data_IF_787707593376
#
_entry.id   IF_787707593376
#
_cell.length_a   1.000
_cell.length_b   1.000
_cell.length_c   1.000
_cell.angle_alpha   90.00
_cell.angle_beta   90.00
_cell.angle_gamma   90.00
#
_symmetry.space_group_name_H-M   'P 1'
#
loop_
_entity.id
_entity.type
_entity.pdbx_description
1 polymer ?
#
# COMPACT_ATOMS: atom_id res chain seq x y z
N UNK A 1 12.37 -8.89 1.47
CA UNK A 1 11.17 -7.90 1.85
C UNK A 1 11.30 -6.79 2.53
N UNK A 2 11.01 -5.98 2.34
CA UNK A 2 11.66 -4.56 3.17
C UNK A 2 10.69 -4.90 4.58
N UNK A 3 10.95 -4.00 5.53
CA UNK A 3 11.10 -4.59 7.07
C UNK A 3 9.52 -4.05 7.03
N UNK A 4 8.30 -4.45 7.22
CA UNK A 4 6.59 -4.04 7.68
C UNK A 4 6.77 -3.99 9.04
N UNK A 5 6.71 -2.15 8.98
CA UNK A 5 6.50 -1.32 10.43
C UNK A 5 5.12 -1.11 10.89
N UNK A 6 4.24 -1.02 9.96
CA UNK A 6 2.79 -1.09 10.22
C UNK A 6 2.12 -1.79 9.23
N UNK A 7 0.89 -2.13 9.89
CA UNK A 7 -0.17 -3.16 9.48
C UNK A 7 -1.52 -1.99 9.36
N UNK A 8 -2.69 -2.00 7.94
CA UNK A 8 -3.37 -1.45 7.92
C UNK A 8 -4.58 -2.29 8.17
N UNK A 9 -5.34 -2.67 9.02
CA UNK A 9 -6.45 -3.45 9.42
C UNK A 9 -7.86 -2.99 8.78
N UNK A 10 -8.62 -3.75 8.21
CA UNK A 10 -9.80 -3.62 7.36
C UNK A 10 -11.11 -4.55 8.03
N UNK A 11 -12.66 -4.39 7.81
CA UNK A 11 -13.29 -5.14 7.56
C UNK A 11 -14.25 -5.05 6.42
N UNK A 12 -13.55 -6.13 5.93
CA UNK A 12 -14.27 -6.62 4.13
C UNK A 12 -15.37 -7.67 4.43
N UNK A 13 -16.48 -6.77 3.82
CA UNK A 13 -17.54 -8.02 3.25
C UNK A 13 -17.31 -8.16 1.90
N UNK A 14 -18.77 -8.72 1.62
CA UNK A 14 -18.88 -8.68 -0.23
C UNK A 14 -19.36 -7.28 -0.61
N UNK A 15 -19.66 -6.51 -0.08
CA UNK A 15 -19.96 -5.01 -0.79
C UNK A 15 -19.18 -4.03 -0.09
N UNK A 16 -18.58 -4.09 0.85
CA UNK A 16 -17.96 -2.86 1.66
C UNK A 16 -16.59 -3.52 2.25
N UNK A 17 -15.97 -1.99 2.20
CA UNK A 17 -14.49 -2.34 2.79
C UNK A 17 -14.36 -0.95 3.32
N UNK A 18 -13.96 -1.37 5.09
CA UNK A 18 -13.74 -0.32 6.33
C UNK A 18 -12.49 -0.09 6.20
N UNK A 19 -11.99 0.67 6.60
CA UNK A 19 -10.66 1.22 7.93
C UNK A 19 -11.21 0.42 8.78
N UNK A 20 -10.70 -0.03 9.63
CA UNK A 20 -10.55 -0.53 11.27
C UNK A 20 -9.82 0.08 11.93
N UNK A 21 -8.93 0.58 12.17
CA UNK A 21 -7.57 0.94 12.71
C UNK A 21 -5.86 0.25 11.86
N UNK A 22 -4.85 0.48 12.63
CA UNK A 22 -3.42 0.01 12.86
C UNK A 22 -2.80 -0.26 13.57
N UNK A 23 -1.78 -1.47 13.22
CA UNK A 23 -0.79 -2.07 14.17
C UNK A 23 0.40 -1.66 13.37
N UNK A 24 1.15 -1.42 14.70
CA UNK A 24 2.45 -0.52 14.31
C UNK A 24 3.59 -1.06 15.75
N UNK A 25 4.57 -1.29 15.81
CA UNK A 25 5.87 -1.57 16.56
C UNK A 25 7.00 0.11 16.18
N UNK A 26 7.24 0.01 17.18
CA UNK A 26 8.32 1.34 17.87
C UNK A 26 8.78 0.24 18.77
N UNK A 27 10.21 0.01 18.48
CA UNK A 27 11.28 -0.56 19.40
C UNK A 27 10.79 -1.81 19.56
N UNK A 28 10.82 -2.42 20.99
CA UNK A 28 10.42 -3.76 21.28
C UNK A 28 8.63 -3.59 22.02
N UNK A 29 7.67 -2.74 21.53
CA UNK A 29 6.60 -2.66 21.61
C UNK A 29 5.56 -2.53 20.25
N UNK A 30 4.46 -3.22 20.29
CA UNK A 30 3.24 -3.05 19.70
C UNK A 30 2.29 -1.95 20.12
N UNK A 31 1.88 -1.29 19.18
CA UNK A 31 1.04 -0.76 19.17
C UNK A 31 -0.19 -0.88 18.29
N UNK A 32 -1.58 -1.11 19.13
CA UNK A 32 -3.04 -0.64 18.22
C UNK A 32 -4.15 0.21 18.27
N UNK A 33 -4.54 1.01 17.27
CA UNK A 33 -5.44 1.86 17.54
C UNK A 33 -6.55 1.99 16.73
N UNK A 34 -7.51 2.15 16.82
CA UNK A 34 -9.37 2.05 16.26
C UNK A 34 -8.96 3.04 15.45
N UNK A 35 -9.49 3.52 13.57
CA UNK A 35 -9.53 4.94 13.55
C UNK A 35 -11.26 4.72 14.09
N UNK A 36 -11.11 6.37 14.30
CA UNK A 36 -12.32 7.36 15.02
C UNK A 36 -13.51 6.62 14.13
N UNK A 37 -13.07 6.74 12.67
CA UNK A 37 -14.57 6.71 12.16
C UNK A 37 -15.36 5.50 12.20
N UNK A 38 -14.46 4.27 12.15
CA UNK A 38 -14.70 3.29 12.90
C UNK A 38 -15.53 2.64 13.84
N UNK A 39 -14.85 3.63 14.96
CA UNK A 39 -15.11 3.57 16.22
C UNK A 39 -16.92 4.20 16.39
N UNK A 40 -17.03 5.41 15.65
CA UNK A 40 -18.21 5.47 15.25
C UNK A 40 -19.60 5.02 14.59
N UNK A 41 -19.05 3.45 14.23
CA UNK A 41 -20.11 2.94 13.21
C UNK A 41 -20.55 2.07 14.17
N UNK A 42 -22.38 2.06 14.36
CA UNK A 42 -23.23 1.28 14.98
C UNK A 42 -22.76 -0.58 15.01
N UNK A 43 -22.15 -0.90 13.57
CA UNK A 43 -22.17 -2.46 13.43
C UNK A 43 -20.75 -2.62 13.41
N UNK A 44 -19.54 -1.53 14.34
CA UNK A 44 -18.01 -1.63 14.69
C UNK A 44 -18.07 -3.50 15.33
N UNK A 45 -17.40 -3.95 15.31
CA UNK A 45 -16.34 -5.28 15.50
C UNK A 45 -15.48 -5.08 16.65
N UNK A 46 -15.17 -5.58 18.18
CA UNK A 46 -13.96 -5.09 18.53
C UNK A 46 -13.03 -6.79 17.50
N UNK A 47 -11.83 -5.94 17.70
CA UNK A 47 -10.48 -7.39 17.42
C UNK A 47 -10.57 -8.26 18.40
N UNK A 48 -11.30 -8.45 19.67
CA UNK A 48 -10.74 -8.92 20.51
C UNK A 48 -11.35 -8.49 21.77
N UNK A 49 -11.34 -9.06 22.78
CA UNK A 49 -11.85 -8.62 24.15
C UNK A 49 -10.84 -7.46 24.97
N UNK A 50 -8.83 -8.09 24.71
CA UNK A 50 -8.06 -6.93 25.18
C UNK A 50 -8.35 -5.45 24.49
N UNK A 51 -9.11 -5.51 23.18
CA UNK A 51 -8.98 -4.20 22.07
C UNK A 51 -10.26 -4.01 22.19
N UNK A 52 -10.87 -3.42 23.14
CA UNK A 52 -12.73 -3.12 22.97
C UNK A 52 -12.70 -1.61 22.31
N UNK A 53 -13.71 -1.61 21.53
CA UNK A 53 -13.83 -0.27 20.78
C UNK A 53 -13.85 1.20 21.58
N UNK A 54 -13.88 1.15 22.61
CA UNK A 54 -13.77 2.58 24.20
C UNK A 54 -12.69 2.78 23.98
N UNK A 55 -11.54 1.32 24.01
CA UNK A 55 -9.64 1.90 24.09
C UNK A 55 -9.53 3.02 23.30
N UNK A 56 -8.63 3.77 24.02
CA UNK A 56 -8.03 4.50 22.63
C UNK A 56 -6.58 3.54 22.34
N UNK A 57 -5.44 4.82 22.05
CA UNK A 57 -4.04 3.50 22.06
C UNK A 57 -3.92 2.47 22.80
N UNK A 58 -3.79 0.82 22.09
CA UNK A 58 -3.25 -0.09 23.40
C UNK A 58 -1.64 -0.21 22.98
N UNK A 59 -1.03 -0.50 23.88
CA UNK A 59 0.50 -0.85 23.62
C UNK A 59 0.83 -1.93 24.44
N UNK A 60 1.80 -2.99 24.30
CA UNK A 60 2.18 -3.82 24.28
C UNK A 60 3.32 -4.39 24.08
N UNK A 61 4.66 -5.28 24.83
CA UNK A 61 5.28 -5.75 24.83
C UNK A 61 5.53 -6.69 23.87
N UNK A 62 4.36 -7.73 24.29
CA UNK A 62 3.88 -8.92 23.39
C UNK A 62 2.99 -8.30 22.10
N UNK A 63 2.60 -9.22 21.47
CA UNK A 63 1.70 -9.25 19.88
C UNK A 63 0.61 -9.42 20.96
N UNK A 64 -0.70 -8.50 20.51
CA UNK A 64 -2.24 -8.74 21.35
C UNK A 64 -2.90 -10.41 20.86
N UNK A 65 -3.32 -10.90 21.77
CA UNK A 65 -3.70 -12.35 21.30
C UNK A 65 -4.59 -12.14 20.03
N UNK A 66 -5.52 -10.92 20.02
CA UNK A 66 -6.20 -10.93 18.78
C UNK A 66 -5.52 -10.61 17.09
N UNK A 67 -4.14 -10.81 17.35
CA UNK A 67 -3.65 -10.78 16.11
C UNK A 67 -2.73 -12.29 15.99
N UNK A 68 -1.90 -12.80 17.80
CA UNK A 68 -1.27 -13.92 17.29
C UNK A 68 -1.89 -14.81 17.02
N UNK A 69 -3.10 -15.05 16.78
CA UNK A 69 -3.69 -16.39 16.63
C UNK A 69 -4.53 -16.05 15.60
N UNK A 70 -4.10 -15.37 14.80
CA UNK A 70 -4.49 -15.26 13.33
C UNK A 70 -3.11 -16.24 12.59
N UNK A 71 -1.92 -16.46 12.91
CA UNK A 71 -1.35 -16.63 12.27
C UNK A 71 -1.19 -18.26 12.55
N UNK A 72 -1.26 -19.18 11.08
CA UNK A 72 -1.39 -20.60 11.68
C UNK A 72 -0.50 -21.03 12.48
N UNK A 73 -0.32 -22.34 13.47
CA UNK A 73 0.55 -23.17 14.20
C UNK A 73 1.89 -23.69 13.24
N UNK A 74 3.10 -23.30 13.25
CA UNK A 74 3.87 -23.81 12.06
C UNK A 74 4.14 -25.93 12.14
N UNK A 75 3.17 -26.42 13.68
CA UNK A 75 2.32 -27.88 13.47
C UNK A 75 1.52 -28.14 12.44
N UNK A 76 0.95 -27.18 12.03
CA UNK A 76 -0.26 -27.31 10.99
C UNK A 76 0.64 -28.10 10.17
N UNK A 77 -0.01 -29.37 9.70
CA UNK A 77 0.61 -29.72 8.16
C UNK A 77 0.43 -28.88 6.89
N UNK A 78 -0.30 -28.06 6.83
CA UNK A 78 -0.60 -27.14 5.56
C UNK A 78 0.40 -25.88 6.09
N UNK A 79 0.87 -25.71 6.59
CA UNK A 79 1.68 -24.71 6.68
C UNK A 79 2.80 -24.22 5.71
N UNK A 80 3.45 -25.53 5.17
CA UNK A 80 4.15 -25.22 4.53
C UNK A 80 3.17 -24.48 2.89
N UNK A 81 2.45 -25.15 2.93
CA UNK A 81 2.13 -24.84 1.73
C UNK A 81 1.18 -23.33 1.65
N UNK A 82 0.84 -22.92 2.61
CA UNK A 82 0.49 -21.64 3.09
C UNK A 82 1.88 -20.60 2.57
N UNK A 83 2.88 -20.96 3.31
CA UNK A 83 4.30 -20.30 3.22
C UNK A 83 4.22 -19.82 1.74
N UNK A 84 4.63 -21.54 1.02
CA UNK A 84 4.62 -21.25 -0.51
C UNK A 84 3.77 -20.46 -1.35
N UNK A 85 2.31 -20.57 -1.22
CA UNK A 85 1.31 -19.85 -1.66
C UNK A 85 1.75 -18.11 -1.64
N UNK A 86 2.75 -17.73 -0.81
CA UNK A 86 2.21 -16.22 -0.27
C UNK A 86 4.18 -15.93 -0.84
N UNK A 87 4.76 -17.11 -1.30
CA UNK A 87 6.84 -17.04 -1.19
C UNK A 87 7.13 -16.45 -0.29
N UNK A 88 6.67 -16.80 0.87
CA UNK A 88 7.55 -16.57 2.04
C UNK A 88 7.83 -18.01 2.56
N UNK A 89 9.51 -18.09 3.50
CA UNK A 89 9.90 -18.67 4.35
C UNK A 89 9.45 -19.45 5.36
N UNK A 90 9.13 -20.92 5.52
CA UNK A 90 8.51 -21.81 6.23
C UNK A 90 9.26 -21.33 7.98
N UNK A 91 10.52 -20.25 7.62
CA UNK A 91 11.14 -20.05 9.15
C UNK A 91 11.17 -18.42 9.32
N UNK A 92 10.55 -18.06 8.56
CA UNK A 92 10.14 -16.79 8.68
C UNK A 92 9.37 -16.50 9.92
N UNK A 93 9.71 -15.42 11.07
CA UNK A 93 9.92 -14.80 12.39
C UNK A 93 8.94 -13.36 12.49
N UNK A 94 9.28 -12.68 11.59
CA UNK A 94 8.77 -11.57 11.45
C UNK A 94 6.98 -11.67 11.09
N UNK A 95 6.76 -11.69 12.30
CA UNK A 95 4.91 -11.37 13.18
C UNK A 95 4.08 -10.60 12.31
N UNK A 96 4.52 -9.25 11.49
CA UNK A 96 4.15 -8.53 10.65
C UNK A 96 4.21 -9.05 9.21
N UNK A 97 4.58 -9.48 8.70
CA UNK A 97 5.41 -10.43 7.20
C UNK A 97 4.07 -11.70 7.96
N UNK A 98 3.86 -12.25 8.80
CA UNK A 98 3.19 -13.53 8.99
C UNK A 98 1.91 -12.97 9.13
N UNK A 99 1.62 -11.76 9.88
CA UNK A 99 0.10 -11.50 9.95
C UNK A 99 -0.48 -10.95 8.55
N UNK A 100 0.38 -10.09 7.29
CA UNK A 100 -0.21 -10.33 5.92
C UNK A 100 0.10 -10.90 5.09
N UNK A 101 0.69 -12.28 5.06
CA UNK A 101 0.48 -13.06 4.58
C UNK A 101 0.01 -14.35 5.00
N UNK A 102 0.08 -15.33 5.57
CA UNK A 102 -0.52 -16.64 5.95
C UNK A 102 -1.42 -16.32 6.86
N UNK A 103 -1.50 -14.78 8.22
CA UNK A 103 -2.44 -14.55 9.10
C UNK A 103 -3.76 -13.67 8.10
N UNK A 104 -3.03 -13.27 6.45
CA UNK A 104 -3.88 -12.16 6.20
C UNK A 104 -5.56 -11.83 6.04
N UNK A 105 -6.39 -12.82 6.03
CA UNK A 105 -7.42 -13.19 6.02
C UNK A 105 -7.59 -14.88 7.15
N UNK A 106 -8.88 -14.51 7.97
CA UNK A 106 -9.19 -15.88 8.57
C UNK A 106 -10.58 -15.87 8.65
N UNK A 107 -11.70 -16.65 9.59
CA UNK A 107 -12.69 -17.07 9.16
C UNK A 107 -13.59 -15.60 10.00
N UNK A 108 -13.30 -14.29 10.17
CA UNK A 108 -13.66 -13.24 10.12
C UNK A 108 -13.63 -12.24 8.96
N UNK A 109 -14.44 -11.04 9.66
CA UNK A 109 -14.56 -10.05 7.92
C UNK A 109 -13.16 -9.07 8.54
N UNK A 110 -12.25 -9.77 9.57
CA UNK A 110 -11.18 -8.37 9.59
C UNK A 110 -10.25 -9.44 8.40
N UNK A 111 -9.02 -8.17 7.84
CA UNK A 111 -7.89 -7.85 6.56
C UNK A 111 -6.94 -7.39 7.02
N UNK A 112 -5.70 -8.17 7.18
CA UNK A 112 -4.66 -7.41 7.09
C UNK A 112 -3.34 -7.25 6.52
N UNK A 113 -3.54 -5.98 6.07
CA UNK A 113 -2.64 -5.35 4.84
C UNK A 113 -1.01 -4.41 5.10
N UNK A 114 -0.18 -4.47 4.81
CA UNK A 114 0.81 -3.59 4.95
C UNK A 114 0.51 -2.26 4.27
N UNK A 115 0.66 -1.34 5.65
CA UNK A 115 0.75 0.15 5.63
C UNK A 115 2.04 0.64 5.11
N UNK A 116 1.65 0.21 3.37
CA UNK A 116 2.64 0.82 2.25
C UNK A 116 2.83 2.24 2.71
N UNK A 117 4.14 2.98 3.12
CA UNK A 117 4.38 4.16 3.40
C UNK A 117 4.62 4.94 1.94
N UNK A 118 4.33 5.50 1.53
CA UNK A 118 4.22 6.55 0.25
C UNK A 118 5.93 7.27 0.26
N UNK A 119 7.15 6.87 0.31
CA UNK A 119 8.10 7.00 0.49
C UNK A 119 8.19 8.32 -0.89
N UNK A 120 7.71 7.91 -2.37
CA UNK A 120 7.64 8.71 -3.24
C UNK A 120 6.85 10.04 -3.25
N UNK A 121 7.93 11.12 -3.03
CA UNK A 121 7.34 12.55 -2.70
C UNK A 121 7.35 13.56 -4.00
N UNK A 122 6.41 14.70 -3.84
CA UNK A 122 6.52 15.02 -5.05
C UNK A 122 7.40 16.26 -5.49
N UNK A 123 8.93 15.95 -4.78
CA UNK A 123 10.27 16.45 -5.83
C UNK A 123 10.36 15.14 -6.99
N UNK A 124 10.25 13.61 -6.30
CA UNK A 124 10.81 12.84 -7.27
C UNK A 124 9.61 12.92 -8.40
N UNK A 125 8.14 12.82 -8.40
CA UNK A 125 7.45 13.07 -9.20
C UNK A 125 7.37 14.25 -9.72
N UNK A 126 8.26 15.42 -9.61
CA UNK A 126 8.80 16.68 -10.53
C UNK A 126 9.76 16.48 -11.44
N UNK A 127 10.86 15.42 -10.93
CA UNK A 127 11.23 14.96 -11.51
C UNK A 127 11.34 14.05 -12.67
N UNK A 128 10.35 13.35 -12.30
CA UNK A 128 10.56 12.44 -13.27
C UNK A 128 9.67 13.13 -14.42
N UNK A 129 8.58 13.69 -14.50
CA UNK A 129 8.18 14.77 -15.64
C UNK A 129 9.09 15.53 -16.29
N UNK A 130 10.16 15.91 -15.66
CA UNK A 130 11.24 16.67 -16.06
C UNK A 130 12.44 15.76 -16.60
N UNK A 131 12.25 14.52 -16.19
CA UNK A 131 13.24 13.61 -17.40
C UNK A 131 12.35 13.06 -18.27
N UNK A 132 10.84 12.41 -18.37
CA UNK A 132 10.35 12.63 -19.62
C UNK A 132 10.04 13.71 -20.32
N UNK A 133 10.85 14.80 -20.37
CA UNK A 133 10.44 16.24 -20.82
C UNK A 133 9.35 17.16 -21.25
N UNK A 134 8.35 16.34 -20.38
CA UNK A 134 6.82 17.47 -20.27
C UNK A 134 6.60 18.49 -19.61
N UNK A 135 6.01 19.44 -20.24
CA UNK A 135 5.91 20.40 -19.90
C UNK A 135 4.37 19.65 -18.49
N UNK A 136 3.74 20.36 -17.29
CA UNK A 136 3.23 20.30 -17.12
C UNK A 136 1.21 19.39 -17.63
N UNK A 137 0.96 20.34 -18.64
CA UNK A 137 -0.04 20.42 -19.38
C UNK A 137 -0.08 18.86 -20.48
N UNK A 138 1.46 18.55 -20.82
CA UNK A 138 1.24 17.72 -21.67
C UNK A 138 1.48 16.16 -20.25
N UNK A 139 1.97 16.08 -19.44
CA UNK A 139 1.66 15.06 -18.37
C UNK A 139 0.16 14.76 -18.12
N UNK A 140 0.06 15.88 -17.65
CA UNK A 140 -1.73 16.08 -17.14
C UNK A 140 -2.35 15.03 -18.53
N UNK A 141 -2.26 15.24 -20.25
CA UNK A 141 -2.74 14.56 -20.89
C UNK A 141 -2.54 13.33 -20.97
N UNK A 142 -1.67 12.71 -20.79
CA UNK A 142 -0.83 11.98 -21.44
C UNK A 142 -0.90 10.78 -20.05
N UNK A 143 -1.00 11.20 -18.63
CA UNK A 143 -1.70 10.88 -17.64
C UNK A 143 -2.80 10.87 -17.10
N UNK A 144 -4.10 11.26 -17.86
CA UNK A 144 -5.52 11.95 -17.78
C UNK A 144 -5.71 12.33 -16.45
N UNK A 145 -4.78 13.19 -15.78
CA UNK A 145 -4.72 13.90 -14.47
C UNK A 145 -4.93 15.38 -14.73
N UNK A 146 -6.43 15.64 -14.03
CA UNK A 146 -6.14 17.33 -13.91
C UNK A 146 -5.59 18.23 -13.65
N UNK A 147 -5.17 19.53 -14.06
CA UNK A 147 -4.18 20.47 -13.53
C UNK A 147 -4.06 20.74 -12.30
N UNK A 148 -5.33 21.27 -11.54
CA UNK A 148 -5.45 21.31 -10.57
C UNK A 148 -4.68 20.01 -9.35
N UNK A 149 -5.07 18.93 -9.65
CA UNK A 149 -4.55 17.56 -9.17
C UNK A 149 -2.76 17.67 -9.12
N UNK A 150 -2.52 17.27 -10.52
CA UNK A 150 -0.85 17.46 -10.68
C UNK A 150 -0.53 18.64 -10.15
N UNK A 151 -0.99 19.99 -10.05
CA UNK A 151 -0.30 21.32 -9.59
C UNK A 151 -0.14 20.77 -7.61
N UNK A 152 -1.21 20.32 -7.29
CA UNK A 152 -1.25 20.19 -5.78
C UNK A 152 -0.04 19.07 -5.61
N UNK A 153 -0.12 17.86 -6.48
CA UNK A 153 1.08 16.86 -5.88
C UNK A 153 2.21 17.48 -6.11
N UNK A 154 2.80 18.26 -7.23
CA UNK A 154 4.16 18.62 -6.89
C UNK A 154 4.06 19.64 -6.38
N UNK A 155 3.51 20.57 -5.94
CA UNK A 155 3.62 21.45 -4.46
C UNK A 155 3.67 20.62 -3.32
N UNK A 156 3.23 19.21 -3.05
CA UNK A 156 3.57 18.68 -1.91
C UNK A 156 2.19 18.93 -0.87
N UNK A 157 0.95 19.53 -1.79
CA UNK A 157 -0.20 19.81 -1.26
C UNK A 157 -1.40 18.56 -1.10
N UNK A 158 -0.75 18.19 -1.89
CA UNK A 158 -1.94 16.80 -1.81
C UNK A 158 -2.10 15.90 -0.85
N UNK A 159 -3.17 15.34 -0.58
CA UNK A 159 -3.75 14.57 0.25
C UNK A 159 -4.17 13.08 0.02
N UNK A 160 -3.79 12.92 -1.38
CA UNK A 160 -3.78 11.89 -1.93
C UNK A 160 -2.52 10.87 -1.97
N UNK A 161 -2.28 10.46 -1.54
CA UNK A 161 -1.54 9.28 -1.85
C UNK A 161 -1.53 8.33 -2.97
N UNK A 162 -2.73 7.97 -3.24
CA UNK A 162 -2.72 7.18 -4.81
C UNK A 162 -2.30 7.62 -6.03
N UNK A 163 -1.90 8.79 -6.22
CA UNK A 163 -1.64 9.51 -7.72
C UNK A 163 0.36 9.50 -7.42
N UNK A 164 0.34 9.84 -5.84
CA UNK A 164 2.63 9.50 -5.83
C UNK A 164 2.68 8.08 -6.25
N UNK A 165 2.04 7.20 -6.03
CA UNK A 165 2.60 5.89 -5.85
C UNK A 165 1.90 5.53 -7.49
N UNK A 166 0.73 6.22 -8.28
CA UNK A 166 0.45 5.94 -9.33
C UNK A 166 1.44 6.26 -10.52
N UNK A 167 2.41 7.54 -10.24
CA UNK A 167 3.33 7.63 -10.84
C UNK A 167 4.58 7.27 -10.41
N UNK A 168 5.02 6.62 -9.15
CA UNK A 168 6.01 5.52 -8.74
C UNK A 168 6.18 4.72 -9.34
N UNK A 169 5.00 4.17 -9.74
CA UNK A 169 5.00 2.76 -10.64
C UNK A 169 5.78 3.46 -11.96
N UNK A 170 5.11 4.34 -12.85
CA UNK A 170 5.82 4.57 -14.42
C UNK A 170 7.32 4.84 -14.15
N UNK A 171 7.34 5.86 -12.75
CA UNK A 171 9.06 6.32 -12.86
C UNK A 171 9.91 4.76 -12.25
N UNK A 172 9.66 3.79 -11.81
CA UNK A 172 10.44 2.55 -11.30
C UNK A 172 9.95 1.47 -11.86
N UNK A 173 9.24 1.20 -12.76
CA UNK A 173 8.84 0.04 -13.69
C UNK A 173 8.69 0.64 -15.24
N UNK A 174 9.94 0.63 -15.85
CA UNK A 174 9.47 0.90 -17.37
C UNK A 174 8.71 0.27 -18.18
N UNK A 175 8.46 -0.77 -18.26
CA UNK A 175 7.61 -1.89 -18.88
C UNK A 175 6.08 -1.28 -18.14
N UNK A 176 5.98 -0.54 -17.59
CA UNK A 176 4.82 0.06 -17.00
C UNK A 176 4.26 1.47 -17.71
N UNK A 177 5.70 1.83 -17.88
CA UNK A 177 5.83 3.68 -18.59
C UNK A 177 5.52 3.02 -20.48
N UNK A 178 6.42 2.02 -21.09
CA UNK A 178 6.17 1.68 -22.07
C UNK A 178 4.97 0.95 -22.40
N UNK A 179 4.21 0.35 -21.64
CA UNK A 179 2.93 0.27 -21.62
C UNK A 179 1.61 1.75 -22.18
N UNK A 180 2.26 2.39 -21.17
CA UNK A 180 1.47 3.57 -21.35
C UNK A 180 1.82 4.84 -22.26
N UNK A 181 2.50 5.01 -22.88
CA UNK A 181 3.41 5.34 -24.05
C UNK A 181 2.46 4.57 -25.65
N UNK A 182 2.54 3.24 -25.08
CA UNK A 182 1.81 2.25 -26.77
C UNK A 182 0.19 2.80 -26.51
N UNK A 183 -0.39 2.90 -25.61
CA UNK A 183 -1.77 3.13 -25.29
C UNK A 183 -1.88 4.45 -25.35
N UNK A 184 -0.93 5.64 -25.13
CA UNK A 184 -1.52 7.43 -24.65
C UNK A 184 -0.69 8.06 -25.65
N UNK A 185 0.88 7.33 -25.73
CA UNK A 185 1.85 8.40 -26.22
C UNK A 185 1.43 9.09 -27.92
N UNK A 186 0.36 8.47 -28.56
CA UNK A 186 -0.31 9.83 -29.86
C UNK A 186 -0.60 10.76 -29.32
N UNK A 187 -0.67 11.05 -28.01
CA UNK A 187 -1.38 12.63 -27.48
C UNK A 187 -0.29 13.20 -26.79
N UNK A 188 1.02 12.92 -27.15
CA UNK A 188 2.24 13.61 -27.01
C UNK A 188 2.96 13.97 -28.48
N UNK A 189 3.06 15.14 -28.97
CA UNK A 189 3.75 15.87 -30.03
C UNK A 189 5.18 14.46 -30.57
N UNK A 190 4.96 14.60 -32.21
CA UNK A 190 5.87 13.15 -32.32
C UNK A 190 7.05 13.07 -31.85
N UNK A 191 8.14 13.96 -31.96
CA UNK A 191 9.21 14.45 -31.55
C UNK A 191 9.43 13.98 -30.18
N UNK A 192 8.71 14.39 -29.23
CA UNK A 192 8.83 13.86 -27.70
C UNK A 192 8.18 12.45 -28.31
N UNK A 193 7.17 11.77 -28.19
CA UNK A 193 7.02 10.65 -28.42
C UNK A 193 8.15 9.53 -28.92
N UNK A 194 8.40 9.80 -30.38
CA UNK A 194 10.06 9.35 -30.57
C UNK A 194 11.00 9.10 -29.63
N UNK A 195 11.28 9.94 -29.20
CA UNK A 195 12.73 10.11 -27.83
C UNK A 195 12.46 9.61 -26.92
N UNK A 196 10.79 9.48 -26.30
CA UNK A 196 10.45 8.32 -25.53
C UNK A 196 10.43 7.41 -25.69
N UNK A 197 10.31 6.61 -26.74
CA UNK A 197 10.19 5.22 -27.29
C UNK A 197 11.87 4.94 -27.53
N UNK A 198 12.79 5.90 -27.82
CA UNK A 198 14.22 5.57 -28.35
C UNK A 198 15.17 5.30 -26.50
N UNK A 199 14.31 5.96 -25.71
CA UNK A 199 15.16 5.58 -24.36
C UNK A 199 15.39 4.06 -23.63
N UNK A 200 16.35 3.86 -23.75
CA UNK A 200 16.67 1.98 -23.39
C UNK A 200 15.74 2.05 -22.42
N UNK A 201 15.89 2.42 -21.29
CA UNK A 201 15.37 2.39 -20.16
C UNK A 201 14.00 1.66 -19.94
N UNK A 202 13.48 1.89 -21.28
CA UNK A 202 11.89 1.62 -21.74
C UNK A 202 11.82 0.34 -22.17
N UNK A 203 12.64 -0.38 -22.97
CA UNK A 203 13.33 -1.55 -23.68
C UNK A 203 13.73 -2.67 -23.02
N UNK A 204 14.19 -2.50 -21.95
CA UNK A 204 14.56 -3.51 -20.73
C UNK A 204 13.67 -3.81 -19.54
#
# INVERSE_FOLDING_TARGET
MSKIEEINIYSQTKTKRIFVGKLWREGKKYFFEYANTYKKLRSALSLGPELPLWKGRASSSALFPAFSDRIPSKKNPAYKDYCREWGIGENEKDVFVLLTTIGRRGPSTFVFEPAIKNEYTASQLKDFRNRLGLTQSEFEVFFNISHMTLFRLEAGKSKSDFYLRYFELFDKVPQALAWMLEKRGQLLHDEKRIRLLSQKKLIC
#
